data_IF_877251161774
#
_entry.id   IF_877251161774
#
_cell.length_a   1.000
_cell.length_b   1.000
_cell.length_c   1.000
_cell.angle_alpha   90.00
_cell.angle_beta   90.00
_cell.angle_gamma   90.00
#
_symmetry.space_group_name_H-M   'P 1'
#
loop_
_entity.id
_entity.type
_entity.pdbx_description
1 polymer ?
#
# COMPACT_ATOMS: atom_id res chain seq x y z
N UNK A 1 -22.06 -8.51 21.80
CA UNK A 1 -20.43 -9.35 21.71
C UNK A 1 -20.11 -9.35 22.87
N UNK A 2 -19.46 -10.38 23.74
CA UNK A 2 -18.26 -10.00 24.15
C UNK A 2 -17.33 -9.82 23.80
N UNK A 3 -15.92 -9.59 24.99
CA UNK A 3 -15.00 -9.24 24.25
C UNK A 3 -13.90 -10.38 23.59
N UNK A 4 -14.66 -11.56 24.63
CA UNK A 4 -13.60 -13.14 24.34
C UNK A 4 -14.26 -13.85 23.14
N UNK A 5 -15.80 -13.80 22.73
CA UNK A 5 -16.40 -14.02 21.70
C UNK A 5 -15.64 -13.25 20.46
N UNK A 6 -14.91 -12.18 20.47
CA UNK A 6 -14.27 -11.30 19.45
C UNK A 6 -12.81 -11.82 19.42
N UNK A 7 -11.94 -11.93 20.62
CA UNK A 7 -10.83 -12.18 20.66
C UNK A 7 -10.43 -14.15 20.47
N UNK A 8 -11.26 -14.85 20.35
CA UNK A 8 -11.06 -16.50 20.13
C UNK A 8 -11.66 -16.60 18.08
N UNK A 9 -12.46 -15.54 17.83
CA UNK A 9 -13.35 -15.98 16.82
C UNK A 9 -12.24 -16.66 15.83
N UNK A 10 -11.28 -16.23 15.59
CA UNK A 10 -10.32 -17.11 14.24
C UNK A 10 -10.00 -18.12 14.74
N UNK A 11 -9.34 -18.39 16.03
CA UNK A 11 -9.08 -19.52 16.57
C UNK A 11 -10.08 -20.66 16.82
N UNK A 12 -11.31 -20.11 16.85
CA UNK A 12 -12.58 -20.96 16.90
C UNK A 12 -12.41 -21.56 15.22
N UNK A 13 -12.29 -20.48 14.61
CA UNK A 13 -13.00 -20.57 12.73
C UNK A 13 -11.67 -21.55 12.26
N UNK A 14 -10.46 -21.63 12.75
CA UNK A 14 -9.30 -22.73 12.55
C UNK A 14 -9.56 -24.22 13.20
N UNK A 15 -10.00 -24.52 14.27
CA UNK A 15 -10.69 -25.48 15.09
C UNK A 15 -11.70 -26.44 14.47
N UNK A 16 -12.40 -25.10 13.68
CA UNK A 16 -13.64 -26.17 12.96
C UNK A 16 -13.15 -26.67 11.64
N UNK A 17 -12.46 -25.63 11.43
CA UNK A 17 -11.89 -26.30 9.96
C UNK A 17 -10.97 -27.57 9.90
N UNK A 18 -10.34 -27.26 10.85
CA UNK A 18 -9.07 -28.43 11.31
C UNK A 18 -10.09 -29.63 11.36
N UNK A 19 -10.83 -29.76 12.13
CA UNK A 19 -12.13 -30.60 12.66
C UNK A 19 -12.80 -31.33 11.72
N UNK A 20 -13.38 -30.57 10.80
CA UNK A 20 -13.77 -31.05 9.65
C UNK A 20 -13.37 -31.77 8.29
N UNK A 21 -11.78 -30.86 8.11
CA UNK A 21 -11.34 -31.19 7.30
C UNK A 21 -10.30 -32.47 7.33
N UNK A 22 -9.81 -32.50 8.70
CA UNK A 22 -8.75 -33.41 9.40
C UNK A 22 -6.81 -32.99 8.85
N UNK A 23 -7.44 -31.65 8.66
CA UNK A 23 -5.72 -30.40 8.12
C UNK A 23 -5.96 -29.35 9.41
N UNK A 24 -4.61 -29.31 9.61
CA UNK A 24 -4.47 -27.77 9.89
C UNK A 24 -4.64 -26.22 9.08
N UNK A 25 -5.32 -25.54 9.42
CA UNK A 25 -5.58 -24.36 8.82
C UNK A 25 -4.56 -23.21 7.96
N UNK A 26 -4.43 -23.16 6.97
CA UNK A 26 -3.78 -21.55 6.52
C UNK A 26 -4.62 -20.75 6.49
N UNK A 27 -3.93 -19.02 7.53
CA UNK A 27 -5.18 -18.00 7.55
C UNK A 27 -4.37 -16.70 6.75
N UNK A 28 -5.06 -16.37 5.66
CA UNK A 28 -4.77 -15.71 5.45
C UNK A 28 -5.36 -14.07 5.66
N UNK A 29 -4.91 -13.00 6.11
CA UNK A 29 -5.58 -12.08 6.17
C UNK A 29 -5.18 -10.52 5.57
N UNK A 30 -5.91 -10.29 5.03
CA UNK A 30 -5.54 -8.96 3.95
C UNK A 30 -5.64 -7.49 4.83
N UNK A 31 -5.30 -7.11 4.15
CA UNK A 31 -5.04 -5.32 4.71
C UNK A 31 -5.69 -5.32 6.33
N UNK A 32 -4.59 -6.14 6.92
CA UNK A 32 -4.74 -6.28 8.28
C UNK A 32 -4.71 -4.99 9.38
N UNK A 33 -4.12 -3.61 8.69
CA UNK A 33 -3.69 -2.47 9.05
C UNK A 33 -4.79 -1.28 8.61
N UNK A 34 -5.55 -1.88 7.95
CA UNK A 34 -6.79 -1.02 7.68
C UNK A 34 -7.94 -0.59 8.61
N UNK A 35 -8.00 -1.59 9.86
CA UNK A 35 -9.07 -1.22 11.12
C UNK A 35 -8.23 -0.41 11.61
N UNK A 36 -7.23 -0.51 12.24
CA UNK A 36 -5.98 0.65 12.68
C UNK A 36 -6.07 2.08 12.21
N UNK A 37 -6.16 2.40 10.78
CA UNK A 37 -5.90 3.31 9.79
C UNK A 37 -7.27 4.01 10.20
N UNK A 38 -8.47 3.71 10.21
CA UNK A 38 -10.09 3.58 10.80
C UNK A 38 -10.36 4.03 11.80
N UNK A 39 -9.57 3.46 12.62
CA UNK A 39 -9.65 3.35 14.27
C UNK A 39 -8.87 5.07 14.48
N UNK A 40 -7.43 5.34 14.28
CA UNK A 40 -6.90 6.65 13.96
C UNK A 40 -7.84 7.36 13.75
N UNK A 41 -8.37 7.55 12.31
CA UNK A 41 -9.05 8.76 11.76
C UNK A 41 -10.27 8.87 12.88
N UNK A 42 -10.95 8.22 13.56
CA UNK A 42 -11.84 8.35 14.39
C UNK A 42 -11.45 7.76 16.03
N UNK A 43 -10.09 8.68 15.98
CA UNK A 43 -9.85 8.59 17.70
C UNK A 43 -10.19 7.55 18.51
N UNK A 44 -10.35 6.43 18.27
CA UNK A 44 -10.09 4.95 19.40
C UNK A 44 -9.11 4.18 19.09
N UNK A 45 -7.81 4.48 18.09
CA UNK A 45 -6.69 3.69 17.86
C UNK A 45 -6.32 2.76 18.98
N UNK A 46 -6.49 3.28 20.07
CA UNK A 46 -5.92 2.52 21.28
C UNK A 46 -6.77 1.36 21.69
N UNK A 47 -8.27 1.55 21.80
CA UNK A 47 -9.15 0.12 21.73
C UNK A 47 -8.62 -1.03 20.50
N UNK A 48 -8.74 -0.38 19.60
CA UNK A 48 -8.55 -1.45 18.05
C UNK A 48 -7.48 -2.07 18.34
N UNK A 49 -6.00 -1.67 18.63
CA UNK A 49 -4.77 -2.01 18.65
C UNK A 49 -5.13 -2.82 20.33
N UNK A 50 -5.61 -3.23 21.09
CA UNK A 50 -5.78 -3.78 22.15
C UNK A 50 -6.79 -5.04 21.59
N UNK A 51 -7.86 -4.55 21.04
CA UNK A 51 -8.91 -6.14 20.14
C UNK A 51 -7.88 -6.56 19.05
N UNK A 52 -6.82 -6.02 18.49
CA UNK A 52 -5.92 -6.64 16.86
C UNK A 52 -5.45 -7.45 17.46
N UNK A 53 -4.67 -7.21 18.76
CA UNK A 53 -3.37 -8.23 19.35
C UNK A 53 -4.04 -8.84 20.12
N UNK A 54 -5.52 -8.93 20.50
CA UNK A 54 -5.78 -10.05 20.98
C UNK A 54 -6.39 -11.34 20.59
N UNK A 55 -7.10 -10.79 19.04
CA UNK A 55 -7.50 -11.14 17.99
C UNK A 55 -6.50 -12.19 17.06
N UNK A 56 -5.26 -11.64 17.06
CA UNK A 56 -3.92 -12.14 16.25
C UNK A 56 -3.27 -12.84 17.09
N UNK A 57 -3.23 -12.66 18.61
CA UNK A 57 -2.19 -13.17 19.46
C UNK A 57 -3.06 -14.61 19.87
N UNK A 58 -4.45 -15.13 20.15
CA UNK A 58 -5.06 -16.32 20.08
C UNK A 58 -4.67 -16.99 18.69
N UNK A 59 -5.39 -16.22 17.41
CA UNK A 59 -5.09 -16.88 16.32
C UNK A 59 -3.71 -17.60 16.02
N UNK A 60 -2.89 -16.84 16.04
CA UNK A 60 -1.32 -16.84 15.97
C UNK A 60 -0.32 -17.76 16.31
N UNK A 61 -0.43 -17.26 17.69
CA UNK A 61 -0.12 -18.09 18.78
C UNK A 61 -0.32 -19.22 19.70
N UNK A 62 0.67 -20.00 19.63
CA UNK A 62 0.14 -21.84 20.54
C UNK A 62 -0.91 -22.05 19.70
N UNK A 63 -1.63 -22.07 18.78
CA UNK A 63 -2.40 -22.53 17.80
C UNK A 63 -2.10 -23.69 17.09
N UNK A 64 -2.78 -24.86 17.62
CA UNK A 64 -2.35 -26.25 16.96
C UNK A 64 -2.97 -26.33 16.24
N UNK A 65 -4.15 -25.61 15.38
CA UNK A 65 -5.16 -25.72 14.56
C UNK A 65 -4.57 -24.93 13.30
N UNK A 66 -3.07 -24.35 13.54
CA UNK A 66 -2.62 -23.56 12.77
C UNK A 66 -1.90 -24.16 12.04
N UNK A 67 -1.70 -23.86 10.62
CA UNK A 67 -0.49 -24.59 9.72
C UNK A 67 0.94 -23.73 9.43
N UNK A 68 -0.08 -22.52 9.38
CA UNK A 68 0.72 -21.33 8.91
C UNK A 68 -0.29 -19.31 8.71
N UNK A 69 0.32 -18.63 8.83
CA UNK A 69 -0.72 -17.41 8.38
C UNK A 69 0.29 -16.47 7.61
N UNK A 70 -0.89 -15.81 6.57
CA UNK A 70 -0.04 -14.77 6.20
C UNK A 70 -0.35 -13.48 6.05
N UNK A 71 0.24 -12.64 6.26
CA UNK A 71 -0.85 -11.14 6.43
C UNK A 71 -0.29 -9.81 5.29
N UNK A 72 -0.68 -9.07 5.40
CA UNK A 72 -0.86 -8.14 3.81
C UNK A 72 -1.05 -7.07 4.47
N UNK A 73 -0.76 -5.84 4.42
CA UNK A 73 -0.99 -4.64 4.89
C UNK A 73 0.01 -3.04 4.23
N UNK A 74 -0.23 -2.33 4.13
CA UNK A 74 0.84 -1.37 3.70
C UNK A 74 1.61 -0.76 4.59
N UNK A 75 1.40 -0.47 5.74
CA UNK A 75 1.59 -0.04 7.19
C UNK A 75 2.22 -1.10 7.80
N UNK A 76 3.63 -0.84 8.29
CA UNK A 76 4.00 -1.69 9.35
C UNK A 76 4.02 -1.43 10.84
N UNK A 77 2.47 -2.15 11.42
CA UNK A 77 2.11 -1.57 12.72
C UNK A 77 3.11 -2.37 13.55
N UNK A 78 3.95 -2.87 13.37
CA UNK A 78 5.66 -4.25 14.46
C UNK A 78 5.79 -3.97 15.53
N UNK A 79 5.97 -1.97 15.38
CA UNK A 79 6.79 -1.69 16.20
C UNK A 79 5.67 -1.55 17.57
N UNK A 80 4.49 -1.68 17.86
CA UNK A 80 3.08 -1.31 18.58
C UNK A 80 2.60 -2.56 19.01
N UNK A 81 3.24 -3.63 19.48
CA UNK A 81 2.62 -4.61 20.66
C UNK A 81 1.57 -5.52 20.40
N UNK A 82 1.02 -5.63 18.96
CA UNK A 82 0.27 -6.48 18.04
C UNK A 82 1.01 -7.82 18.05
N UNK A 83 1.79 -7.84 18.07
CA UNK A 83 2.93 -9.27 17.84
C UNK A 83 4.05 -9.75 18.91
N UNK A 84 3.61 -8.46 20.32
CA UNK A 84 4.54 -8.76 21.68
C UNK A 84 4.13 -10.36 22.05
N UNK A 85 5.41 -11.12 21.53
CA UNK A 85 5.26 -12.20 22.14
C UNK A 85 4.82 -13.39 21.05
N UNK A 86 5.00 -12.92 19.60
CA UNK A 86 5.36 -14.33 18.38
C UNK A 86 6.54 -13.94 17.94
N UNK A 87 6.92 -14.97 18.20
CA UNK A 87 8.62 -14.61 18.14
C UNK A 87 9.03 -15.46 16.22
N UNK A 88 7.94 -15.70 15.78
CA UNK A 88 8.32 -16.60 14.30
C UNK A 88 8.02 -16.16 13.00
N UNK A 89 7.97 -14.23 13.21
CA UNK A 89 7.70 -13.59 11.55
C UNK A 89 9.01 -13.93 11.02
N UNK A 90 8.70 -14.04 9.67
CA UNK A 90 9.33 -13.33 8.51
C UNK A 90 8.80 -12.20 7.44
N UNK A 91 9.19 -11.49 7.84
CA UNK A 91 8.52 -10.08 7.18
C UNK A 91 9.62 -9.75 5.65
N UNK A 92 8.30 -9.49 4.83
CA UNK A 92 8.68 -9.37 3.23
C UNK A 92 8.33 -8.09 3.12
N UNK A 93 9.22 -7.14 3.02
CA UNK A 93 9.00 -6.08 2.09
C UNK A 93 8.64 -5.21 0.63
N UNK A 94 8.13 -4.47 0.25
CA UNK A 94 8.72 -4.00 -1.09
C UNK A 94 10.29 -3.81 -1.54
N UNK A 95 11.02 -3.46 -0.73
CA UNK A 95 12.39 -3.37 -1.00
C UNK A 95 13.15 -4.95 -0.99
N UNK A 96 12.23 -5.48 -0.61
CA UNK A 96 13.29 -7.15 -0.23
C UNK A 96 13.64 -7.84 -1.76
N UNK A 97 14.49 -8.70 -2.07
CA UNK A 97 14.46 -9.41 -3.04
C UNK A 97 13.64 -10.75 -3.16
N UNK A 98 13.56 -11.12 -1.80
CA UNK A 98 12.68 -12.48 -1.39
C UNK A 98 10.59 -11.98 -2.25
N UNK A 99 10.98 -12.82 -3.25
CA UNK A 99 9.32 -12.56 -3.89
C UNK A 99 8.92 -11.57 -4.49
N UNK A 100 10.18 -10.78 -5.34
CA UNK A 100 10.16 -9.14 -6.11
C UNK A 100 8.95 -9.14 -7.31
N UNK A 101 9.39 -10.66 -7.86
CA UNK A 101 8.62 -11.29 -9.46
C UNK A 101 6.98 -11.28 -8.67
N UNK A 102 7.08 -11.22 -7.88
CA UNK A 102 5.81 -12.58 -7.47
C UNK A 102 4.43 -11.40 -6.83
N UNK A 103 4.76 -10.02 -6.79
CA UNK A 103 4.08 -8.93 -6.13
C UNK A 103 3.17 -8.05 -7.75
N UNK A 104 3.59 -8.53 -8.39
CA UNK A 104 2.81 -8.03 -9.95
C UNK A 104 3.01 -9.09 -11.23
N UNK A 105 2.91 -7.98 -12.15
CA UNK A 105 2.97 -8.74 -13.45
C UNK A 105 4.51 -8.50 -13.87
N UNK A 106 5.32 -9.62 -14.69
CA UNK A 106 6.38 -9.49 -15.31
C UNK A 106 6.19 -8.68 -16.77
N UNK A 107 7.23 -8.04 -17.23
CA UNK A 107 7.03 -7.12 -18.51
C UNK A 107 6.95 -8.35 -19.55
N UNK A 108 7.19 -9.73 -19.28
CA UNK A 108 7.18 -10.76 -20.29
C UNK A 108 5.45 -11.42 -19.54
N UNK A 109 4.92 -11.59 -19.15
CA UNK A 109 3.70 -11.69 -18.39
C UNK A 109 3.04 -10.73 -19.23
N UNK A 110 3.25 -9.52 -18.91
CA UNK A 110 2.49 -8.19 -19.48
C UNK A 110 2.49 -8.53 -21.35
N UNK A 111 3.25 -8.41 -21.82
CA UNK A 111 3.65 -8.52 -23.06
C UNK A 111 2.79 -10.25 -23.66
N UNK A 112 2.83 -10.99 -22.77
CA UNK A 112 2.02 -12.37 -23.24
C UNK A 112 0.66 -12.33 -23.32
N UNK A 113 0.26 -11.35 -22.40
CA UNK A 113 -1.31 -11.13 -22.22
C UNK A 113 -1.72 -10.29 -23.03
N UNK A 114 -0.93 -9.02 -23.63
CA UNK A 114 -1.66 -8.11 -24.56
C UNK A 114 -1.54 -9.33 -26.00
N UNK A 115 -0.58 -9.99 -26.25
CA UNK A 115 -0.55 -10.91 -27.66
C UNK A 115 -2.16 -11.57 -27.72
N UNK A 116 -1.56 -12.17 -26.01
CA UNK A 116 -2.86 -13.35 -26.05
C UNK A 116 -4.71 -12.58 -26.33
N UNK A 117 -4.85 -11.33 -26.04
CA UNK A 117 -5.93 -10.76 -26.31
C UNK A 117 -6.08 -9.90 -27.92
N UNK A 118 -4.87 -9.97 -28.76
CA UNK A 118 -4.49 -9.43 -29.89
C UNK A 118 -4.22 -7.61 -29.90
N UNK A 119 -4.08 -7.46 -28.61
CA UNK A 119 -3.15 -5.60 -28.30
C UNK A 119 -1.75 -5.63 -27.96
N UNK A 120 -1.18 -6.52 -28.74
CA UNK A 120 0.65 -6.23 -28.60
C UNK A 120 0.85 -4.58 -29.04
N UNK A 121 0.69 -4.95 -29.92
CA UNK A 121 0.31 -3.00 -30.73
C UNK A 121 0.59 -1.68 -29.65
N UNK A 122 -0.73 -2.60 -28.78
CA UNK A 122 -0.73 -1.33 -27.67
C UNK A 122 0.14 -1.45 -26.29
N UNK A 123 1.49 -2.20 -26.58
CA UNK A 123 2.27 -2.73 -25.55
C UNK A 123 3.15 -1.08 -24.76
N UNK A 124 3.59 0.06 -25.98
CA UNK A 124 4.45 1.24 -25.27
C UNK A 124 3.37 1.91 -24.61
N UNK A 125 2.02 1.61 -24.98
CA UNK A 125 0.88 2.64 -24.09
C UNK A 125 0.91 1.57 -22.66
N UNK A 126 0.95 0.25 -23.01
CA UNK A 126 0.43 -0.18 -21.53
C UNK A 126 2.13 0.36 -20.72
N UNK A 127 2.57 -0.23 -21.04
CA UNK A 127 4.04 0.04 -20.52
C UNK A 127 4.28 1.57 -19.56
N UNK A 128 4.21 2.81 -20.42
CA UNK A 128 4.09 4.46 -20.15
C UNK A 128 2.94 4.29 -19.10
N UNK A 129 2.02 3.74 -19.01
CA UNK A 129 0.90 3.71 -17.94
C UNK A 129 1.02 3.36 -16.97
N UNK A 130 1.54 2.01 -17.12
CA UNK A 130 1.19 0.91 -16.19
C UNK A 130 2.60 -0.09 -15.43
N UNK A 131 3.93 0.13 -16.27
CA UNK A 131 4.84 -0.33 -15.73
C UNK A 131 5.47 0.48 -14.99
N UNK A 132 6.92 0.32 -14.24
CA UNK A 132 7.67 1.43 -13.50
C UNK A 132 7.62 1.05 -12.28
N UNK A 133 7.02 0.19 -11.28
CA UNK A 133 7.18 -0.38 -9.87
C UNK A 133 8.36 -1.22 -9.88
N UNK A 134 9.14 -0.32 -9.01
CA UNK A 134 10.64 -1.52 -8.17
C UNK A 134 9.96 -2.16 -7.48
N UNK A 135 10.04 -3.46 -7.05
CA UNK A 135 10.45 -4.22 -6.09
C UNK A 135 11.90 -5.08 -5.94
N UNK A 136 12.56 -5.29 -4.54
CA UNK A 136 13.80 -5.71 -4.69
C UNK A 136 14.03 -5.36 -6.39
N UNK A 137 15.09 -6.05 -6.38
CA UNK A 137 15.78 -5.67 -8.19
C UNK A 137 14.67 -6.16 -9.17
N UNK A 138 13.79 -6.16 -9.43
CA UNK A 138 12.45 -6.49 -10.44
C UNK A 138 11.89 -5.18 -10.56
N UNK A 139 11.43 -4.79 -12.23
CA UNK A 139 10.45 -4.13 -12.08
C UNK A 139 9.15 -4.79 -12.85
N UNK A 140 7.78 -4.15 -12.20
CA UNK A 140 6.79 -5.03 -11.89
C UNK A 140 5.85 -4.04 -12.27
N UNK A 141 4.55 -4.84 -13.08
CA UNK A 141 3.20 -3.76 -13.27
C UNK A 141 2.17 -4.05 -12.30
N UNK A 142 1.30 -3.31 -12.14
CA UNK A 142 -0.05 -3.17 -11.20
C UNK A 142 -0.74 -4.64 -11.94
N UNK A 143 -1.31 -5.61 -11.50
CA UNK A 143 -1.94 -6.39 -11.85
C UNK A 143 -3.27 -6.25 -12.18
N UNK A 144 -3.74 -5.08 -11.39
CA UNK A 144 -5.31 -5.10 -11.40
C UNK A 144 -5.90 -3.96 -13.12
N UNK A 145 -4.24 -3.11 -13.16
CA UNK A 145 -4.69 -1.88 -13.95
C UNK A 145 -4.34 -2.73 -15.40
N UNK A 146 -3.25 -3.63 -15.63
CA UNK A 146 -3.20 -4.18 -16.69
C UNK A 146 -4.58 -5.42 -16.99
N UNK A 147 -4.82 -5.68 -15.84
CA UNK A 147 -6.07 -6.81 -15.98
C UNK A 147 -7.67 -5.65 -16.51
N UNK A 148 -7.30 -4.89 -15.94
CA UNK A 148 -8.65 -3.53 -16.42
C UNK A 148 -8.14 -3.10 -18.24
N UNK A 149 -7.36 -2.88 -17.94
CA UNK A 149 -6.51 -2.55 -19.82
C UNK A 149 -7.42 -3.21 -20.58
N UNK A 150 -6.84 -4.91 -20.40
CA UNK A 150 -7.20 -5.81 -21.12
C UNK A 150 -8.35 -6.09 -21.67
N UNK A 151 -9.13 -5.79 -20.69
CA UNK A 151 -10.58 -5.84 -20.30
C UNK A 151 -11.57 -5.09 -20.88
N UNK A 152 -11.06 -3.90 -20.73
CA UNK A 152 -11.88 -2.91 -21.64
C UNK A 152 -11.55 -2.95 -23.30
N UNK A 153 -10.39 -2.90 -23.41
CA UNK A 153 -9.48 -2.46 -24.76
C UNK A 153 -9.80 -4.60 -25.60
N UNK A 154 -10.01 -5.24 -24.65
CA UNK A 154 -10.38 -6.28 -26.10
C UNK A 154 -11.39 -6.40 -26.85
N UNK A 155 -12.84 -5.34 -26.86
CA UNK A 155 -13.86 -5.19 -27.72
C UNK A 155 -13.49 -3.84 -28.38
N UNK A 156 -12.64 -2.95 -28.17
CA UNK A 156 -12.23 -1.31 -28.94
C UNK A 156 -10.86 -1.53 -28.12
N UNK A 157 -9.80 -1.88 -29.12
CA UNK A 157 -8.64 -1.69 -29.33
C UNK A 157 -7.87 -0.08 -29.30
N UNK A 158 -8.79 0.26 -29.75
CA UNK A 158 -8.54 2.24 -30.07
C UNK A 158 -8.93 3.16 -28.45
N UNK A 159 -9.48 2.46 -27.86
CA UNK A 159 -9.67 3.07 -26.25
C UNK A 159 -8.43 3.93 -25.95
N UNK A 160 -8.41 4.92 -25.20
CA UNK A 160 -7.14 5.62 -24.51
C UNK A 160 -7.06 5.00 -22.98
N UNK A 161 -5.77 4.52 -22.60
CA UNK A 161 -5.73 4.39 -21.06
C UNK A 161 -6.54 4.83 -20.26
N UNK A 162 -6.54 4.64 -19.38
CA UNK A 162 -7.51 5.32 -18.07
C UNK A 162 -6.54 5.12 -16.75
N UNK A 163 -7.26 6.18 -15.53
CA UNK A 163 -6.33 5.48 -14.12
C UNK A 163 -7.47 4.61 -13.48
N UNK A 164 -7.45 2.90 -13.27
CA UNK A 164 -8.03 2.29 -12.70
C UNK A 164 -7.67 2.37 -10.99
N UNK A 165 -6.66 2.67 -10.74
CA UNK A 165 -6.14 3.27 -9.32
C UNK A 165 -7.21 4.09 -8.64
N UNK A 166 -7.26 4.65 -9.19
CA UNK A 166 -8.00 6.46 -8.56
C UNK A 166 -8.75 5.87 -7.52
N UNK A 167 -9.56 4.81 -7.30
CA UNK A 167 -10.70 4.75 -6.16
C UNK A 167 -10.11 3.15 -5.05
N UNK A 168 -9.01 3.00 -4.78
CA UNK A 168 -8.21 2.33 -3.76
C UNK A 168 -8.36 3.34 -2.47
N UNK A 169 -8.07 2.43 -1.59
CA UNK A 169 -8.45 2.58 0.19
C UNK A 169 -6.78 3.48 0.46
N UNK A 170 -5.96 3.35 -0.10
CA UNK A 170 -4.25 4.38 -0.26
C UNK A 170 -4.48 5.73 -0.57
N UNK A 171 -5.64 6.03 -0.79
CA UNK A 171 -6.11 7.50 -1.26
C UNK A 171 -6.44 8.31 0.18
N UNK A 172 -7.18 7.34 0.89
CA UNK A 172 -7.70 7.97 2.62
C UNK A 172 -6.05 8.56 3.14
N UNK A 173 -5.65 7.85 3.40
CA UNK A 173 -4.05 8.08 4.18
C UNK A 173 -3.81 9.19 3.76
N UNK A 174 -3.24 9.33 2.56
CA UNK A 174 -2.82 10.34 1.45
C UNK A 174 -3.62 11.80 2.07
N UNK A 175 -4.88 11.92 1.71
CA UNK A 175 -5.96 12.47 2.17
C UNK A 175 -5.62 13.42 3.32
N UNK A 176 -6.16 12.26 4.34
CA UNK A 176 -5.93 12.93 6.47
C UNK A 176 -4.58 13.42 6.10
N UNK A 177 -3.26 12.79 5.33
CA UNK A 177 -2.05 13.63 5.86
C UNK A 177 -2.02 14.85 5.31
N UNK A 178 -2.32 14.99 4.24
CA UNK A 178 -2.51 16.62 3.77
C UNK A 178 -3.31 17.56 4.32
N UNK A 179 -4.55 16.71 4.38
CA UNK A 179 -5.33 18.10 5.98
C UNK A 179 -4.03 18.53 6.94
N UNK A 180 -3.76 17.24 7.63
CA UNK A 180 -2.93 17.54 8.65
C UNK A 180 -1.68 17.99 9.05
N UNK A 181 -0.89 17.99 7.61
CA UNK A 181 0.41 18.61 7.36
C UNK A 181 0.57 20.25 8.19
N UNK A 182 -0.13 21.09 8.17
CA UNK A 182 -0.28 22.52 8.99
C UNK A 182 0.59 23.13 7.84
N UNK A 183 2.08 23.60 8.80
CA UNK A 183 2.63 24.78 8.12
C UNK A 183 3.78 24.20 6.96
N UNK A 184 4.26 22.76 7.36
CA UNK A 184 4.95 22.31 6.17
C UNK A 184 4.89 21.98 5.20
N UNK A 185 3.54 22.48 4.41
CA UNK A 185 2.86 22.30 3.33
C UNK A 185 4.23 22.79 1.89
N UNK A 186 4.21 23.61 2.47
CA UNK A 186 5.47 24.84 1.17
C UNK A 186 6.21 24.17 0.71
N UNK A 187 6.95 23.26 1.62
CA UNK A 187 8.46 22.64 1.45
C UNK A 187 7.58 21.71 0.49
N UNK A 188 7.17 20.67 0.89
CA UNK A 188 6.74 19.09 0.36
C UNK A 188 6.08 19.85 -1.15
N UNK A 189 5.04 20.77 -0.86
CA UNK A 189 4.78 21.25 -2.13
C UNK A 189 5.49 21.23 -4.05
N UNK A 190 6.46 21.43 -3.36
CA UNK A 190 7.86 22.07 -3.81
C UNK A 190 8.03 20.50 -4.25
N UNK A 191 8.84 19.65 -3.52
CA UNK A 191 8.89 18.36 -3.73
C UNK A 191 8.09 17.75 -4.85
N UNK A 192 6.97 17.80 -4.14
CA UNK A 192 6.22 17.01 -5.32
C UNK A 192 5.89 17.60 -6.57
N UNK A 193 5.82 19.14 -6.64
CA UNK A 193 5.94 19.64 -8.33
C UNK A 193 7.10 18.91 -8.99
N UNK A 194 8.21 19.13 -8.32
CA UNK A 194 9.45 18.30 -8.97
C UNK A 194 9.10 16.45 -9.20
N UNK A 195 8.68 15.98 -9.03
CA UNK A 195 8.11 14.73 -9.19
C UNK A 195 7.49 14.60 -9.77
N UNK A 196 6.60 15.32 -10.04
CA UNK A 196 5.45 15.45 -11.30
C UNK A 196 5.73 15.88 -12.65
N UNK A 197 7.18 16.88 -12.21
CA UNK A 197 7.61 16.98 -13.79
C UNK A 197 9.12 15.77 -14.26
N UNK A 198 8.88 14.84 -13.19
CA UNK A 198 9.81 14.01 -13.72
C UNK A 198 11.58 13.83 -12.92
N UNK A 199 11.57 14.72 -11.97
CA UNK A 199 12.60 14.83 -11.11
C UNK A 199 12.45 13.46 -10.07
N UNK A 200 13.83 13.28 -9.44
CA UNK A 200 14.03 12.48 -8.22
C UNK A 200 14.00 13.81 -7.10
N UNK A 201 13.48 13.02 -5.82
CA UNK A 201 13.80 13.40 -4.71
C UNK A 201 14.12 12.30 -3.48
N UNK A 202 15.34 12.52 -2.91
CA UNK A 202 15.77 11.91 -2.01
C UNK A 202 15.31 11.90 -0.60
N UNK A 203 15.01 11.20 0.08
CA UNK A 203 14.34 10.90 1.62
C UNK A 203 14.96 9.43 2.20
N UNK A 204 14.67 9.79 3.38
CA UNK A 204 14.98 8.67 4.30
C UNK A 204 13.08 8.02 4.35
N UNK A 205 13.36 6.84 4.14
CA UNK A 205 12.07 6.17 4.40
C UNK A 205 11.84 4.94 5.44
N UNK A 206 11.20 5.06 6.34
CA UNK A 206 11.05 4.73 7.54
C UNK A 206 9.68 3.41 7.24
N UNK A 207 9.53 2.51 7.10
CA UNK A 207 8.89 1.41 6.70
C UNK A 207 8.27 0.72 7.82
N UNK A 208 8.94 1.30 9.70
CA UNK A 208 7.78 0.77 10.61
C UNK A 208 7.25 1.43 11.05
N UNK A 209 6.68 2.34 10.78
CA UNK A 209 5.73 3.41 11.17
C UNK A 209 4.63 2.80 11.24
N UNK A 210 3.97 4.25 13.30
CA UNK A 210 2.63 3.61 13.23
C UNK A 210 1.77 4.80 12.53
N UNK A 211 0.13 4.51 12.33
CA UNK A 211 -0.56 5.45 12.06
C UNK A 211 -0.23 7.00 13.24
N UNK A 212 -0.39 6.93 14.05
CA UNK A 212 0.01 8.01 15.05
C UNK A 212 0.90 8.98 14.54
N UNK A 213 2.33 7.64 14.38
CA UNK A 213 3.48 8.05 14.18
C UNK A 213 4.22 9.06 13.05
N UNK A 214 2.85 8.51 12.28
CA UNK A 214 2.67 8.87 10.55
C UNK A 214 2.17 10.85 10.46
N UNK A 215 1.97 10.97 11.42
CA UNK A 215 1.56 12.29 11.43
C UNK A 215 2.56 13.28 12.34
N UNK A 216 3.29 12.90 12.68
CA UNK A 216 4.38 13.12 14.15
C UNK A 216 5.23 14.51 12.61
N UNK A 217 5.61 14.35 11.80
CA UNK A 217 6.71 15.42 10.82
C UNK A 217 5.86 15.00 9.55
N UNK A 218 6.56 15.93 8.93
CA UNK A 218 5.71 15.81 8.00
C UNK A 218 6.78 15.48 6.67
N UNK A 219 7.73 14.99 7.24
CA UNK A 219 8.65 14.09 6.44
C UNK A 219 8.38 12.53 6.27
N UNK A 220 7.48 12.19 7.12
CA UNK A 220 6.61 11.06 6.94
C UNK A 220 5.83 10.54 5.89
N UNK A 221 5.52 11.88 5.52
CA UNK A 221 4.70 11.27 3.89
C UNK A 221 5.15 10.89 2.81
N UNK A 222 6.52 10.77 2.74
CA UNK A 222 7.50 10.37 1.99
C UNK A 222 7.12 8.64 2.12
N UNK A 223 7.53 8.43 3.08
CA UNK A 223 7.21 7.10 3.62
C UNK A 223 5.93 6.28 3.35
N UNK A 224 4.86 6.88 3.86
CA UNK A 224 3.86 6.97 3.60
C UNK A 224 3.29 6.58 2.12
N UNK A 225 3.47 7.97 1.25
CA UNK A 225 3.19 7.48 -0.46
C UNK A 225 3.92 6.39 -1.12
N UNK A 226 5.69 5.87 -0.13
CA UNK A 226 5.90 4.86 -0.87
C UNK A 226 5.59 3.89 -0.14
N UNK A 227 5.02 3.31 0.79
CA UNK A 227 4.51 2.26 1.47
C UNK A 227 2.82 1.92 0.56
N UNK A 228 2.50 2.72 0.34
CA UNK A 228 0.84 2.45 -0.32
C UNK A 228 1.39 2.72 -1.31
N UNK A 229 2.35 2.94 -2.49
CA UNK A 229 2.75 2.79 -4.06
C UNK A 229 2.52 3.65 -4.61
N UNK A 230 2.49 5.33 -4.07
CA UNK A 230 2.91 6.07 -4.97
C UNK A 230 3.89 6.74 -5.05
N UNK A 231 4.60 6.30 -4.33
CA UNK A 231 6.34 6.50 -5.08
C UNK A 231 6.72 4.89 -5.12
N UNK A 232 7.51 5.39 -6.04
CA UNK A 232 8.85 4.23 -5.96
C UNK A 232 10.36 4.57 -6.13
N UNK A 233 11.63 3.79 -6.22
CA UNK A 233 12.88 4.09 -5.84
C UNK A 233 12.94 4.23 -7.45
N UNK A 234 14.37 4.76 -8.01
CA UNK A 234 15.48 4.68 -8.79
C UNK A 234 16.74 4.55 -8.32
N UNK A 235 17.63 3.47 -8.95
CA UNK A 235 18.95 3.12 -8.17
C UNK A 235 19.08 2.47 -7.14
N UNK A 236 20.36 2.57 -6.68
CA UNK A 236 20.88 1.89 -5.65
C UNK A 236 20.21 2.58 -4.17
N UNK A 237 19.98 2.52 -3.08
CA UNK A 237 19.46 2.93 -2.06
C UNK A 237 20.86 3.23 -1.45
N UNK A 238 20.49 4.03 -0.45
CA UNK A 238 22.05 4.27 0.26
C UNK A 238 21.30 4.33 1.85
N UNK A 239 21.86 2.81 2.55
CA UNK A 239 21.11 2.85 3.67
C UNK A 239 19.28 2.74 3.78
N UNK A 240 18.62 3.53 4.34
CA UNK A 240 17.30 4.16 4.38
C UNK A 240 16.83 5.33 3.34
N UNK A 241 17.79 6.08 2.41
CA UNK A 241 17.73 6.85 1.91
C UNK A 241 17.37 6.37 0.10
N UNK A 242 16.51 6.92 -0.46
CA UNK A 242 15.89 6.56 -1.15
C UNK A 242 15.82 7.33 -2.22
N UNK A 243 16.06 7.66 -3.57
CA UNK A 243 15.94 8.24 -4.81
C UNK A 243 14.37 7.88 -5.32
N UNK A 244 13.50 8.85 -4.71
CA UNK A 244 11.99 8.79 -4.82
C UNK A 244 11.67 9.22 -6.14
N UNK A 245 10.69 8.50 -7.02
CA UNK A 245 10.19 9.10 -8.18
C UNK A 245 8.79 8.60 -8.27
N UNK A 246 7.97 9.17 -9.84
CA UNK A 246 6.12 8.32 -9.42
C UNK A 246 6.52 7.13 -11.03
N UNK A 247 6.07 6.34 -10.78
CA UNK A 247 6.24 5.15 -11.41
C UNK A 247 6.12 5.23 -12.58
N UNK A 248 4.74 5.88 -12.80
CA UNK A 248 4.49 6.01 -14.20
C UNK A 248 3.20 7.03 -14.61
N UNK A 249 2.58 7.27 -15.43
CA UNK A 249 1.36 7.85 -15.89
C UNK A 249 0.31 7.83 -15.27
N UNK A 250 -0.56 6.82 -14.66
CA UNK A 250 -1.68 6.72 -14.17
C UNK A 250 -1.34 7.66 -13.18
N UNK A 251 -0.53 6.93 -11.75
CA UNK A 251 -0.12 7.51 -10.34
C UNK A 251 0.57 8.91 -11.09
N UNK A 252 0.75 9.47 -11.69
CA UNK A 252 1.15 11.11 -12.21
C UNK A 252 -0.04 11.60 -12.32
N UNK A 253 -0.79 11.56 -12.96
CA UNK A 253 -2.30 11.67 -13.41
C UNK A 253 -2.88 12.39 -11.81
N UNK A 254 -3.13 10.70 -11.07
CA UNK A 254 -3.31 11.00 -9.29
C UNK A 254 -2.64 12.04 -8.43
N UNK A 255 -1.17 12.54 -8.76
CA UNK A 255 -0.36 13.28 -8.07
C UNK A 255 -0.88 14.34 -8.28
N UNK A 256 -1.27 15.11 -9.77
CA UNK A 256 -1.90 16.27 -10.19
C UNK A 256 -3.51 16.55 -9.81
N UNK A 257 -4.20 15.39 -9.90
CA UNK A 257 -5.71 15.91 -10.14
C UNK A 257 -6.08 15.81 -8.44
N UNK A 258 -5.90 14.93 -7.80
CA UNK A 258 -5.64 14.95 -6.14
C UNK A 258 -5.18 15.38 -5.54
N UNK A 259 -3.84 14.72 -5.18
CA UNK A 259 -2.38 15.12 -4.33
C UNK A 259 -2.08 16.93 -4.16
N UNK A 260 -1.97 17.35 -5.82
CA UNK A 260 -1.68 18.87 -5.56
C UNK A 260 -2.80 19.54 -5.22
N UNK A 261 -4.34 19.33 -5.94
CA UNK A 261 -5.13 19.94 -5.98
C UNK A 261 -5.61 20.03 -4.15
N UNK A 262 -5.52 19.15 -3.32
CA UNK A 262 -5.67 18.97 -1.76
C UNK A 262 -4.68 20.03 -0.99
N UNK A 263 -3.55 20.42 -1.32
CA UNK A 263 -2.85 21.11 -1.19
C UNK A 263 -3.04 22.84 -2.00
N UNK A 264 -3.55 22.70 -2.81
CA UNK A 264 -4.34 24.35 -3.51
C UNK A 264 -5.09 24.31 -2.53
N UNK A 265 -6.34 23.95 -2.46
CA UNK A 265 -7.76 23.85 -1.47
C UNK A 265 -7.46 24.37 -0.14
N UNK A 266 -6.51 23.68 0.54
CA UNK A 266 -5.74 24.19 1.91
C UNK A 266 -5.16 25.08 2.28
N UNK A 267 -4.59 25.88 1.13
CA UNK A 267 -4.12 27.18 0.83
C UNK A 267 -4.78 28.15 0.81
N UNK A 268 -5.90 28.04 0.01
CA UNK A 268 -7.03 29.07 0.06
C UNK A 268 -7.73 29.18 0.86
N UNK A 269 -8.28 27.99 1.61
CA UNK A 269 -8.85 27.72 3.22
C UNK A 269 -8.22 28.57 4.05
N UNK A 270 -6.92 29.24 4.12
CA UNK A 270 -6.93 30.10 5.23
C UNK A 270 -6.35 31.54 4.59
N UNK A 271 -7.28 31.92 3.31
CA UNK A 271 -7.19 33.23 2.99
C UNK A 271 -8.32 33.63 2.94
N UNK A 272 -9.39 32.72 2.91
CA UNK A 272 -10.97 33.46 3.01
C UNK A 272 -11.57 33.57 4.98
N UNK A 273 -9.96 32.71 6.17
CA UNK A 273 -10.73 33.20 7.51
C UNK A 273 -9.82 34.26 8.20
N UNK A 274 -9.39 35.15 7.13
CA UNK A 274 -8.65 36.71 7.51
C UNK A 274 -9.43 38.06 6.99
#
# INVERSE_FOLDING_TARGET
MDDGTLYYSLREMTELLKRHYGKKTILLIDEYDVPLAKANERGYYEPMIRLIRSLFGTALKTNENLYFAVLTGCLRVAKESIFTGLNNFNVFSVTDVDFDEYFGFSDEEVRAMLDYYGLGDNYESVKEWYDGYRFGNTEIYCPWDVSCYCGKHRNNAKLPPQNYWINTSGNDVVRHFVKDMGNHKAAAKIEMERLIDGETVEKEIRQELTYPELYTSADNIWSALFMTGYLTWRGEPDGNRFRLVIPNQEIRNIFVDQILALFRESAAGKAAGR
#
